data_IF_352145243463
#
_entry.id   IF_352145243463
#
_cell.length_a   1.000
_cell.length_b   1.000
_cell.length_c   1.000
_cell.angle_alpha   90.00
_cell.angle_beta   90.00
_cell.angle_gamma   90.00
#
_symmetry.space_group_name_H-M   'P 1'
#
loop_
_entity.id
_entity.type
_entity.pdbx_description
1 polymer ?
#
# COMPACT_ATOMS: atom_id res chain seq x y z
N UNK A 1 24.76 24.38 31.58
CA UNK A 1 23.63 24.17 30.76
C UNK A 1 24.13 24.63 29.82
N UNK A 2 24.15 23.80 28.26
CA UNK A 2 24.76 24.23 27.04
C UNK A 2 23.37 24.13 26.38
N UNK A 3 22.86 25.47 26.07
CA UNK A 3 21.68 25.71 24.55
C UNK A 3 22.05 24.96 23.51
N UNK A 4 21.25 23.60 23.70
CA UNK A 4 21.58 22.96 22.52
C UNK A 4 20.16 23.65 21.47
N UNK A 5 20.04 24.94 21.38
CA UNK A 5 18.73 25.54 20.19
C UNK A 5 20.03 25.76 18.97
N UNK A 6 20.33 24.57 18.17
CA UNK A 6 20.72 24.42 16.80
C UNK A 6 19.51 24.05 16.04
N UNK A 7 18.63 25.10 15.63
CA UNK A 7 17.90 24.56 14.39
C UNK A 7 19.02 24.35 13.18
N UNK A 8 18.76 22.58 13.06
CA UNK A 8 18.64 22.19 11.41
C UNK A 8 18.50 22.49 10.96
N UNK A 9 18.53 23.93 10.29
CA UNK A 9 17.79 24.47 8.57
C UNK A 9 18.03 23.01 7.54
N UNK A 10 16.95 22.30 7.46
CA UNK A 10 16.85 21.34 6.49
C UNK A 10 17.44 21.77 4.87
N UNK A 11 18.42 21.29 4.31
CA UNK A 11 18.52 21.85 3.17
C UNK A 11 17.24 21.46 2.49
N UNK A 12 17.19 22.54 1.18
CA UNK A 12 16.42 22.37 0.18
C UNK A 12 16.66 20.81 -1.11
N UNK A 13 17.69 21.19 -0.67
CA UNK A 13 18.11 19.90 -1.60
C UNK A 13 17.68 18.11 -0.57
N UNK A 14 17.51 18.30 0.54
CA UNK A 14 17.39 17.26 1.47
C UNK A 14 15.65 17.23 1.29
N UNK A 15 15.12 18.19 1.44
CA UNK A 15 13.77 18.56 1.42
C UNK A 15 12.98 18.14 -0.51
N UNK A 16 13.97 17.82 -1.20
CA UNK A 16 13.32 17.48 -2.59
C UNK A 16 13.75 16.45 -2.79
N UNK A 17 14.75 15.72 -1.83
CA UNK A 17 15.16 14.04 -1.81
C UNK A 17 13.92 13.44 -0.86
N UNK A 18 13.39 14.08 -0.01
CA UNK A 18 12.15 13.76 0.96
C UNK A 18 11.42 13.08 -0.12
N UNK A 19 10.82 14.40 -0.94
CA UNK A 19 9.65 14.79 -1.86
C UNK A 19 9.32 14.09 -2.82
N UNK A 20 10.86 13.91 -3.68
CA UNK A 20 11.47 12.60 -4.64
C UNK A 20 10.99 11.29 -4.28
N UNK A 21 11.03 10.93 -2.85
CA UNK A 21 11.19 9.55 -2.11
C UNK A 21 12.62 8.96 -2.50
N UNK A 22 13.77 9.99 -2.74
CA UNK A 22 15.31 9.64 -2.60
C UNK A 22 15.99 9.95 -1.78
N UNK A 23 14.82 10.38 -0.77
CA UNK A 23 15.83 10.15 0.85
C UNK A 23 16.28 9.51 1.76
N UNK A 24 17.22 9.00 1.99
CA UNK A 24 17.86 8.00 2.90
C UNK A 24 16.54 7.56 4.13
N UNK A 25 16.31 6.96 5.09
CA UNK A 25 15.76 6.49 5.91
C UNK A 25 16.16 7.69 7.36
N UNK A 26 17.40 8.04 7.57
CA UNK A 26 17.83 8.64 8.68
C UNK A 26 17.86 9.96 8.22
N UNK A 27 17.71 10.36 6.94
CA UNK A 27 17.32 11.49 6.14
C UNK A 27 15.53 12.18 6.47
N UNK A 28 15.12 11.21 5.92
CA UNK A 28 13.49 10.88 6.58
C UNK A 28 13.15 11.24 7.99
N UNK A 29 13.89 10.53 8.92
CA UNK A 29 13.83 11.11 10.19
C UNK A 29 14.27 12.06 10.17
N UNK A 30 15.14 12.80 9.91
CA UNK A 30 15.49 14.20 10.52
C UNK A 30 14.46 15.44 9.93
N UNK A 31 13.83 15.02 8.61
CA UNK A 31 12.53 15.50 8.24
C UNK A 31 11.43 15.89 8.96
N UNK A 32 10.69 14.81 9.68
CA UNK A 32 10.24 14.31 10.70
C UNK A 32 10.08 14.78 11.90
N UNK A 33 11.49 14.75 12.33
CA UNK A 33 11.64 15.35 13.21
C UNK A 33 11.79 17.16 13.49
N UNK A 34 12.29 17.54 12.70
CA UNK A 34 12.18 18.77 11.98
C UNK A 34 10.11 19.12 12.11
N UNK A 35 9.77 18.45 11.38
CA UNK A 35 8.46 18.93 11.26
C UNK A 35 7.48 18.68 12.35
N UNK A 36 7.70 17.62 13.31
CA UNK A 36 7.56 18.07 14.79
C UNK A 36 7.11 19.59 15.80
N UNK A 37 8.31 20.15 15.67
CA UNK A 37 8.50 21.87 15.67
C UNK A 37 8.61 22.78 14.51
N UNK A 38 8.03 22.78 13.41
CA UNK A 38 8.14 23.49 12.10
C UNK A 38 6.96 23.60 11.35
N UNK A 39 5.58 24.02 11.84
CA UNK A 39 4.60 24.26 11.39
C UNK A 39 4.56 24.85 10.24
N UNK A 40 5.18 24.84 9.61
CA UNK A 40 5.33 25.84 8.38
C UNK A 40 6.22 24.89 7.48
N UNK A 41 7.11 24.16 7.91
CA UNK A 41 7.71 23.22 7.61
C UNK A 41 6.52 22.11 6.95
N UNK A 42 5.63 21.80 8.01
CA UNK A 42 4.63 20.25 7.36
C UNK A 42 3.78 21.57 6.25
N UNK A 43 3.46 22.91 6.38
CA UNK A 43 2.10 23.23 5.87
C UNK A 43 3.65 22.94 4.13
N UNK A 44 4.76 23.64 4.07
CA UNK A 44 5.27 23.52 2.84
C UNK A 44 5.45 22.19 2.10
N UNK A 45 5.29 21.10 3.26
CA UNK A 45 5.67 20.02 2.76
C UNK A 45 3.91 19.21 1.75
N UNK A 46 3.29 19.97 2.49
CA UNK A 46 1.86 19.36 2.74
C UNK A 46 1.19 20.14 1.05
N UNK A 47 1.43 21.14 1.15
CA UNK A 47 1.27 21.86 -0.43
C UNK A 47 2.42 21.59 -1.40
N UNK A 48 3.43 20.95 -1.34
CA UNK A 48 4.34 20.30 -2.21
C UNK A 48 4.01 19.13 -2.92
N UNK A 49 3.40 18.27 -1.70
CA UNK A 49 2.84 16.91 -2.25
C UNK A 49 1.69 17.11 -3.07
N UNK A 50 1.01 18.02 -2.43
CA UNK A 50 -0.56 18.25 -3.26
C UNK A 50 -0.15 18.54 -5.09
N UNK A 51 0.26 19.77 -5.05
CA UNK A 51 0.51 20.68 -6.27
C UNK A 51 1.40 19.31 -7.05
N UNK A 52 2.42 18.57 -6.56
CA UNK A 52 2.71 17.14 -7.37
C UNK A 52 1.37 16.32 -7.93
N UNK A 53 0.74 16.04 -7.34
CA UNK A 53 -0.74 15.07 -7.21
C UNK A 53 -1.37 15.60 -8.07
N UNK A 54 -1.70 17.20 -7.75
CA UNK A 54 -2.36 18.04 -9.23
C UNK A 54 -1.94 18.12 -10.49
N UNK A 55 -0.57 17.88 -9.98
CA UNK A 55 0.20 18.49 -11.94
C UNK A 55 0.52 17.21 -12.06
N UNK A 56 0.50 15.89 -11.61
CA UNK A 56 0.69 14.69 -12.29
C UNK A 56 -0.69 14.53 -12.76
N UNK A 57 -2.27 14.93 -12.05
CA UNK A 57 -3.38 14.88 -13.19
C UNK A 57 -3.54 16.00 -14.74
N UNK A 58 -3.02 17.05 -13.95
CA UNK A 58 -2.87 17.43 -15.20
C UNK A 58 -2.09 17.60 -16.57
N UNK A 59 -1.24 16.88 -16.48
CA UNK A 59 -0.18 16.03 -17.18
C UNK A 59 -0.60 14.85 -18.28
N UNK A 60 -1.37 14.12 -17.08
CA UNK A 60 -2.40 13.12 -17.72
C UNK A 60 -3.36 12.80 -18.80
N UNK A 61 -3.72 14.54 -18.10
CA UNK A 61 -4.83 14.55 -19.74
C UNK A 61 -4.10 15.88 -21.13
N UNK A 62 -3.21 15.90 -21.00
CA UNK A 62 -2.39 16.31 -21.88
C UNK A 62 -1.74 15.42 -23.23
N UNK A 63 -1.19 14.23 -22.80
CA UNK A 63 -0.55 13.35 -23.48
C UNK A 63 -0.47 11.94 -23.17
N UNK A 64 -0.87 11.63 -24.32
CA UNK A 64 -0.51 9.97 -24.89
C UNK A 64 1.17 9.44 -24.70
N UNK A 65 1.44 9.18 -23.50
CA UNK A 65 2.52 8.82 -22.62
C UNK A 65 2.70 7.52 -23.33
N UNK A 66 3.77 6.46 -23.80
CA UNK A 66 4.05 5.41 -23.68
C UNK A 66 4.06 4.79 -22.66
N UNK A 67 3.09 3.26 -22.43
CA UNK A 67 3.13 2.41 -21.13
C UNK A 67 4.07 2.32 -20.10
N UNK A 68 5.32 2.39 -20.81
CA UNK A 68 6.26 2.01 -20.16
C UNK A 68 7.08 3.15 -19.82
N UNK A 69 6.53 4.58 -20.18
CA UNK A 69 7.07 5.45 -19.20
C UNK A 69 6.40 5.79 -17.80
N UNK A 70 5.02 5.55 -18.29
CA UNK A 70 3.92 5.08 -16.94
C UNK A 70 4.35 4.34 -15.43
N UNK A 71 5.08 2.98 -16.25
CA UNK A 71 5.65 2.56 -15.14
C UNK A 71 6.78 2.21 -14.48
N UNK A 72 7.74 3.57 -14.88
CA UNK A 72 8.96 3.64 -14.88
C UNK A 72 8.36 4.65 -13.48
N UNK A 73 7.51 5.48 -13.91
CA UNK A 73 7.35 6.29 -12.86
C UNK A 73 6.26 6.21 -11.09
N UNK A 74 6.07 4.87 -11.06
CA UNK A 74 5.30 3.89 -10.06
C UNK A 74 6.64 3.79 -9.15
N UNK A 75 6.23 3.87 -7.91
CA UNK A 75 7.25 3.95 -7.13
C UNK A 75 7.08 2.84 -6.69
N UNK A 76 8.60 1.55 -6.03
CA UNK A 76 8.42 0.26 -5.67
C UNK A 76 6.97 -0.12 -4.81
N UNK A 77 6.34 0.49 -4.06
CA UNK A 77 5.63 0.03 -3.04
C UNK A 77 3.77 0.17 -4.10
N UNK A 78 4.11 1.00 -5.30
CA UNK A 78 2.56 0.86 -5.94
C UNK A 78 2.19 -0.47 -6.69
N UNK A 79 3.28 -1.40 -6.62
CA UNK A 79 3.18 -2.58 -7.62
C UNK A 79 2.70 -3.81 -6.44
N UNK A 80 2.40 -3.19 -4.91
CA UNK A 80 1.36 -4.55 -3.80
C UNK A 80 0.73 -4.83 -4.41
N UNK A 81 -0.37 -4.32 -4.89
CA UNK A 81 -1.83 -5.20 -5.30
C UNK A 81 -1.50 -6.15 -6.51
N UNK A 82 -0.84 -5.75 -7.50
CA UNK A 82 -0.76 -6.18 -8.83
C UNK A 82 0.35 -7.92 -8.54
N UNK A 83 1.35 -7.51 -7.45
CA UNK A 83 1.80 -8.44 -7.11
C UNK A 83 0.97 -9.84 -6.27
N UNK A 84 0.39 -9.13 -5.44
CA UNK A 84 -0.92 -10.10 -4.66
C UNK A 84 -1.90 -10.65 -5.60
N UNK A 85 -1.91 -10.35 -6.75
CA UNK A 85 -2.99 -10.50 -7.73
C UNK A 85 -2.25 -11.65 -8.30
N UNK A 86 -0.91 -11.61 -8.95
CA UNK A 86 0.05 -12.56 -9.81
C UNK A 86 0.08 -13.95 -8.96
N UNK A 87 0.55 -13.11 -7.82
CA UNK A 87 0.57 -14.48 -6.78
C UNK A 87 -0.78 -15.62 -6.50
N UNK A 88 -2.02 -15.11 -6.51
CA UNK A 88 -3.11 -15.41 -6.21
C UNK A 88 -3.21 -16.57 -7.65
N UNK A 89 -2.76 -15.26 -9.11
CA UNK A 89 -2.86 -16.32 -10.01
C UNK A 89 -1.96 -17.63 -10.30
N UNK A 90 -0.72 -17.35 -9.82
CA UNK A 90 0.01 -18.87 -9.87
C UNK A 90 -0.52 -19.85 -8.99
N UNK A 91 -1.15 -19.20 -7.91
CA UNK A 91 -1.36 -20.31 -6.79
C UNK A 91 -2.62 -20.74 -7.31
N UNK A 92 -3.08 -20.35 -8.21
CA UNK A 92 -4.44 -21.19 -8.97
C UNK A 92 -4.24 -21.72 -10.35
N UNK A 93 -2.66 -21.79 -10.70
CA UNK A 93 -2.15 -22.33 -11.95
C UNK A 93 -2.97 -21.64 -13.22
N UNK A 94 -3.45 -20.43 -13.13
CA UNK A 94 -3.91 -19.96 -13.76
C UNK A 94 -2.68 -19.18 -14.69
N UNK A 95 -1.77 -19.11 -16.27
CA UNK A 95 -1.62 -18.46 -16.55
C UNK A 95 -1.83 -17.28 -16.86
N UNK A 96 -0.53 -16.70 -16.74
CA UNK A 96 -1.07 -14.85 -17.68
C UNK A 96 0.52 -14.34 -18.11
N UNK A 97 0.50 -13.52 -18.94
CA UNK A 97 1.56 -12.45 -19.53
C UNK A 97 1.88 -11.62 -18.37
N UNK A 98 3.09 -10.93 -17.58
CA UNK A 98 3.03 -10.00 -16.58
C UNK A 98 3.31 -8.70 -17.17
N UNK A 99 3.82 -8.53 -18.43
CA UNK A 99 3.91 -7.05 -19.28
C UNK A 99 2.54 -6.68 -19.25
N UNK A 100 1.51 -8.03 -19.72
CA UNK A 100 0.56 -7.99 -20.18
C UNK A 100 -0.74 -7.23 -19.42
N UNK A 101 -0.69 -7.71 -17.88
CA UNK A 101 -0.90 -7.89 -16.62
C UNK A 101 -1.07 -6.01 -16.51
N UNK A 102 0.61 -5.71 -16.17
CA UNK A 102 1.23 -4.33 -16.22
C UNK A 102 -0.34 -3.08 -16.99
N UNK A 103 -0.11 -3.46 -18.64
CA UNK A 103 -0.44 -2.73 -19.78
C UNK A 103 -1.74 -2.43 -19.27
N UNK A 104 -2.61 -3.85 -18.88
CA UNK A 104 -4.16 -4.00 -18.36
C UNK A 104 -3.99 -2.90 -17.24
N UNK A 105 -3.27 -3.01 -16.10
CA UNK A 105 -3.53 -1.65 -14.95
C UNK A 105 -3.21 -0.50 -15.68
N UNK A 106 -2.34 -0.22 -16.01
CA UNK A 106 -2.18 1.04 -16.92
C UNK A 106 -2.96 1.90 -17.68
N UNK A 107 -3.41 1.06 -18.56
CA UNK A 107 -4.70 1.77 -19.32
C UNK A 107 -5.96 1.84 -18.82
N UNK A 108 -6.40 0.78 -17.85
CA UNK A 108 -7.62 1.19 -16.96
C UNK A 108 -7.59 2.08 -16.22
N UNK A 109 -6.41 2.77 -15.88
CA UNK A 109 -6.57 3.69 -14.86
C UNK A 109 -6.56 2.88 -13.33
N UNK A 110 -6.53 1.37 -13.34
CA UNK A 110 -6.49 0.66 -11.89
C UNK A 110 -4.97 0.87 -11.32
N UNK A 111 -3.97 1.05 -11.99
CA UNK A 111 -3.04 1.33 -11.41
C UNK A 111 -2.08 2.70 -11.18
N UNK A 112 -1.99 4.03 -10.80
CA UNK A 112 -1.21 5.05 -10.42
C UNK A 112 -0.06 5.19 -9.77
N UNK A 113 0.25 6.38 -9.89
CA UNK A 113 1.77 6.61 -9.64
C UNK A 113 1.50 6.19 -8.06
N UNK A 114 0.31 6.54 -7.17
CA UNK A 114 0.16 6.38 -5.90
C UNK A 114 -0.39 5.02 -5.68
N UNK A 115 -0.20 4.16 -5.97
CA UNK A 115 -0.63 2.52 -6.05
C UNK A 115 -2.43 2.38 -6.89
N UNK A 116 -2.77 1.39 -6.28
CA UNK A 116 -3.96 0.98 -6.98
C UNK A 116 -4.97 1.32 -6.10
N UNK A 117 -6.04 1.96 -6.71
CA UNK A 117 -7.17 2.22 -5.42
C UNK A 117 -8.29 1.17 -4.94
N UNK A 118 -8.88 1.08 -3.88
CA UNK A 118 -9.28 -0.11 -3.44
C UNK A 118 -10.38 -0.37 -4.17
N UNK A 119 -10.86 -0.10 -4.73
CA UNK A 119 -11.95 -0.18 -5.74
C UNK A 119 -11.67 -1.38 -7.13
N UNK A 120 -10.31 -0.75 -7.43
CA UNK A 120 -9.33 -1.62 -8.34
C UNK A 120 -9.18 -3.01 -7.68
N UNK A 121 -9.12 -2.96 -6.75
CA UNK A 121 -8.09 -4.59 -6.31
C UNK A 121 -9.05 -5.99 -6.29
N UNK A 122 -8.43 -6.87 -7.34
CA UNK A 122 -8.71 -8.07 -7.79
C UNK A 122 -8.78 -7.76 -9.21
N UNK A 123 -9.09 -6.93 -10.08
CA UNK A 123 -9.35 -6.78 -11.32
C UNK A 123 -8.95 -7.61 -12.40
N UNK A 124 -7.73 -7.79 -12.08
CA UNK A 124 -6.96 -9.02 -13.02
C UNK A 124 -7.16 -10.52 -12.48
N UNK A 125 -7.70 -10.66 -11.52
CA UNK A 125 -8.44 -11.62 -11.26
C UNK A 125 -9.58 -11.74 -11.41
N UNK A 126 -10.41 -10.88 -11.76
CA UNK A 126 -12.00 -11.08 -12.74
C UNK A 126 -11.60 -11.21 -13.75
N UNK A 127 -10.85 -10.22 -14.49
CA UNK A 127 -10.38 -11.08 -16.36
C UNK A 127 -9.92 -12.28 -16.14
N UNK A 128 -9.09 -13.05 -15.32
CA UNK A 128 -8.59 -14.40 -15.25
C UNK A 128 -9.84 -15.38 -15.16
N UNK A 129 -11.60 -14.86 -14.61
CA UNK A 129 -12.51 -15.80 -14.46
C UNK A 129 -12.68 -15.94 -13.33
N UNK A 130 -12.22 -15.36 -11.82
CA UNK A 130 -12.57 -15.46 -10.74
C UNK A 130 -13.46 -14.61 -10.70
N UNK A 131 -14.46 -15.24 -9.44
CA UNK A 131 -15.39 -14.42 -8.67
C UNK A 131 -15.05 -13.09 -7.84
N UNK A 132 -14.80 -12.28 -7.92
CA UNK A 132 -14.30 -11.41 -7.27
C UNK A 132 -15.38 -10.57 -6.29
N UNK A 133 -15.44 -10.66 -5.21
CA UNK A 133 -16.43 -9.76 -3.40
C UNK A 133 -15.32 -8.92 -2.94
N UNK A 134 -15.32 -7.65 -3.22
CA UNK A 134 -15.33 -6.93 -1.72
C UNK A 134 -15.86 -6.21 -1.02
N UNK A 135 -15.20 -5.77 0.38
CA UNK A 135 -16.31 -5.81 1.05
C UNK A 135 -16.08 -5.06 2.28
N UNK A 136 -16.39 -3.86 3.49
CA UNK A 136 -15.86 -3.35 4.20
C UNK A 136 -16.71 -3.50 5.57
N UNK A 137 -16.04 -3.04 6.81
CA UNK A 137 -16.30 -3.15 7.91
C UNK A 137 -16.21 -4.88 8.33
N UNK A 138 -15.43 -5.79 7.88
CA UNK A 138 -15.38 -7.09 8.06
C UNK A 138 -14.93 -7.29 9.36
N UNK A 139 -14.61 -8.84 9.39
CA UNK A 139 -13.96 -9.02 11.03
C UNK A 139 -13.09 -10.49 10.60
N UNK A 140 -12.17 -10.32 11.68
CA UNK A 140 -11.36 -11.79 11.47
C UNK A 140 -12.14 -13.19 11.40
N UNK A 141 -13.12 -13.28 11.74
CA UNK A 141 -14.53 -14.57 11.40
C UNK A 141 -13.95 -14.43 9.68
N UNK A 142 -14.52 -13.48 9.40
CA UNK A 142 -14.34 -13.00 7.92
C UNK A 142 -13.22 -13.90 6.46
N UNK A 143 -12.46 -13.27 7.61
CA UNK A 143 -11.31 -14.30 6.83
C UNK A 143 -11.00 -15.45 7.20
N UNK A 144 -11.23 -15.95 8.25
CA UNK A 144 -11.43 -17.22 8.42
C UNK A 144 -12.49 -18.36 7.47
N UNK A 145 -13.43 -18.02 7.55
CA UNK A 145 -14.58 -18.17 6.92
C UNK A 145 -14.03 -18.35 5.42
N UNK A 146 -13.49 -17.30 4.69
CA UNK A 146 -13.55 -17.02 3.47
C UNK A 146 -12.11 -18.31 2.79
N UNK A 147 -11.26 -17.84 4.02
CA UNK A 147 -9.82 -19.31 3.79
C UNK A 147 -10.55 -20.89 3.70
N UNK A 148 -11.32 -21.08 4.73
CA UNK A 148 -12.22 -22.30 4.72
C UNK A 148 -13.03 -22.61 3.41
N UNK A 149 -13.23 -22.01 3.12
CA UNK A 149 -14.34 -22.25 2.20
C UNK A 149 -13.51 -22.10 0.72
N UNK A 150 -11.97 -21.82 0.85
CA UNK A 150 -10.93 -22.40 -0.39
C UNK A 150 -10.88 -20.90 -1.28
N UNK A 151 -11.16 -19.81 -0.80
CA UNK A 151 -10.95 -18.61 -1.04
C UNK A 151 -9.71 -17.96 -1.00
N UNK A 152 -9.24 -17.21 -2.08
CA UNK A 152 -8.59 -16.24 -1.72
C UNK A 152 -8.47 -15.02 -1.23
N UNK A 153 -8.03 -14.35 -0.68
CA UNK A 153 -7.88 -13.42 0.29
C UNK A 153 -6.71 -12.38 0.34
N UNK A 154 -7.62 -10.86 -0.08
CA UNK A 154 -6.93 -9.56 0.03
C UNK A 154 -6.99 -8.78 0.72
N UNK A 155 -6.00 -8.12 1.57
CA UNK A 155 -6.21 -7.05 2.69
C UNK A 155 -5.46 -6.11 1.96
N UNK A 156 -6.21 -4.48 2.66
CA UNK A 156 -5.70 -3.28 2.46
C UNK A 156 -5.25 -3.10 4.08
N UNK A 157 -3.87 -2.86 4.04
CA UNK A 157 -3.65 -2.65 5.45
C UNK A 157 -2.90 -1.19 5.59
N UNK A 158 -2.39 -0.71 6.76
CA UNK A 158 -1.31 0.33 6.95
C UNK A 158 -0.16 -0.40 7.33
N UNK A 159 1.19 -0.28 6.33
CA UNK A 159 1.98 -0.78 6.42
C UNK A 159 3.55 -0.94 7.53
N UNK A 160 3.21 0.64 7.57
CA UNK A 160 3.91 0.96 8.73
C UNK A 160 3.43 0.30 10.39
N UNK A 161 2.26 -0.01 10.49
CA UNK A 161 1.54 -0.77 11.65
C UNK A 161 1.60 -2.24 11.49
N UNK A 162 1.88 -2.45 10.64
CA UNK A 162 2.24 -3.85 10.31
C UNK A 162 3.79 -4.37 10.79
N UNK A 163 4.20 -3.43 10.00
CA UNK A 163 6.33 -3.75 10.61
C UNK A 163 6.67 -3.46 11.91
N UNK A 164 5.41 -2.70 12.99
CA UNK A 164 6.06 -2.50 14.04
C UNK A 164 6.36 -1.63 14.74
N UNK A 165 6.20 -0.42 13.78
CA UNK A 165 7.60 0.73 14.10
C UNK A 165 6.21 2.01 15.00
N UNK A 166 5.99 2.06 15.08
CA UNK A 166 5.08 3.01 16.32
C UNK A 166 5.28 4.17 15.87
N UNK A 167 6.15 4.81 15.84
CA UNK A 167 7.06 6.17 16.11
C UNK A 167 7.16 6.85 14.53
N UNK A 168 7.43 5.89 13.78
CA UNK A 168 7.11 6.43 11.99
C UNK A 168 5.80 6.47 12.15
N UNK A 169 4.81 6.20 12.38
CA UNK A 169 3.31 5.64 12.25
C UNK A 169 2.42 6.72 13.23
N UNK A 170 3.09 7.22 14.37
CA UNK A 170 2.09 8.31 14.57
C UNK A 170 2.59 9.61 14.14
N UNK A 171 3.24 9.74 13.52
CA UNK A 171 4.26 10.95 12.13
C UNK A 171 2.94 11.07 10.92
N UNK A 172 3.22 9.98 10.07
CA UNK A 172 2.11 9.78 9.23
C UNK A 172 0.67 9.52 9.60
N UNK A 173 0.40 9.32 10.48
CA UNK A 173 -1.12 9.69 10.70
C UNK A 173 -1.36 10.58 11.02
N UNK A 174 -0.67 11.81 11.59
CA UNK A 174 -0.76 12.89 11.63
C UNK A 174 -0.84 13.89 10.47
N UNK A 175 -0.12 13.46 9.41
CA UNK A 175 0.36 14.35 8.27
C UNK A 175 -0.68 13.51 7.25
N UNK A 176 -0.74 12.24 7.13
CA UNK A 176 -1.80 11.90 5.96
C UNK A 176 -2.81 11.43 6.11
N UNK A 177 -3.25 11.12 7.05
CA UNK A 177 -4.82 10.55 7.83
C UNK A 177 -4.25 8.96 8.12
N UNK A 178 -4.98 8.27 8.62
CA UNK A 178 -5.36 6.60 8.42
C UNK A 178 -5.56 6.35 7.65
N UNK A 179 -5.02 5.94 6.70
CA UNK A 179 -5.29 5.61 5.31
C UNK A 179 -4.25 4.06 4.95
N UNK A 180 -4.47 3.48 4.25
CA UNK A 180 -4.11 2.01 4.33
C UNK A 180 -2.98 2.11 2.88
N UNK A 181 -2.11 2.01 3.24
CA UNK A 181 -0.88 2.38 1.95
C UNK A 181 -0.01 0.89 1.78
N UNK A 182 -0.79 -0.10 1.69
CA UNK A 182 -0.11 -1.69 1.50
C UNK A 182 -1.11 -2.63 0.79
N UNK A 183 -0.51 -3.45 0.43
CA UNK A 183 -1.89 -4.84 0.00
C UNK A 183 -1.07 -6.08 0.07
N UNK A 184 -1.60 -6.83 0.79
CA UNK A 184 -1.24 -7.99 0.97
C UNK A 184 -2.22 -9.33 0.95
N UNK A 185 -1.72 -10.73 0.93
CA UNK A 185 -2.57 -11.86 0.40
C UNK A 185 -2.51 -12.80 2.03
N UNK A 186 -3.77 -12.81 2.31
CA UNK A 186 -4.25 -13.48 3.54
C UNK A 186 -3.68 -15.30 3.42
N UNK A 187 -2.82 -15.71 4.00
CA UNK A 187 -2.37 -16.88 3.36
C UNK A 187 -3.23 -18.44 4.56
N UNK A 188 -3.14 -17.82 5.87
CA UNK A 188 -3.61 -18.98 6.85
C UNK A 188 -4.16 -17.54 8.43
N UNK A 189 -5.15 -17.72 8.73
CA UNK A 189 -5.99 -17.77 9.71
C UNK A 189 -6.38 -18.00 10.74
N UNK A 190 -5.05 -18.11 12.09
CA UNK A 190 -5.18 -19.67 12.99
C UNK A 190 -6.24 -18.25 13.98
N UNK A 191 -7.44 -19.11 14.59
CA UNK A 191 -8.10 -18.60 15.14
C UNK A 191 -7.77 -18.91 17.04
N UNK A 192 -7.57 -20.21 16.76
CA UNK A 192 -6.98 -21.09 18.31
C UNK A 192 -5.55 -19.88 18.68
N UNK A 193 -4.72 -19.71 18.09
CA UNK A 193 -3.33 -19.43 18.07
C UNK A 193 -3.60 -17.86 17.68
N UNK A 194 -4.51 -17.28 17.77
CA UNK A 194 -4.74 -15.82 17.47
C UNK A 194 -3.67 -15.01 16.26
N UNK A 195 -3.22 -16.12 15.68
CA UNK A 195 -2.11 -15.15 14.59
C UNK A 195 -2.90 -15.36 12.93
N UNK A 196 -2.23 -14.64 12.48
CA UNK A 196 -2.44 -14.56 10.70
C UNK A 196 -1.17 -14.70 9.82
N UNK A 197 -0.94 -15.49 9.08
CA UNK A 197 -0.06 -15.41 8.43
C UNK A 197 -0.66 -14.73 6.88
N UNK A 198 0.54 -13.93 6.47
CA UNK A 198 0.53 -13.10 4.98
C UNK A 198 1.62 -13.43 4.04
N UNK A 199 1.16 -13.50 2.80
CA UNK A 199 2.36 -13.01 2.06
C UNK A 199 1.87 -11.30 1.53
N UNK A 200 3.41 -11.02 1.86
CA UNK A 200 3.65 -9.57 1.87
C UNK A 200 4.53 -9.52 0.41
N UNK A 201 4.58 -9.04 -0.59
CA UNK A 201 5.24 -8.75 -1.86
C UNK A 201 6.56 -7.66 -1.59
N UNK A 202 6.42 -7.20 -0.53
CA UNK A 202 7.40 -5.93 -0.47
C UNK A 202 8.47 -6.66 1.07
N UNK A 203 8.13 -7.83 1.46
CA UNK A 203 8.49 -8.56 2.48
C UNK A 203 9.80 -9.46 1.98
N UNK A 204 11.57 -9.66 2.59
CA UNK A 204 12.16 -10.08 2.11
C UNK A 204 12.01 -12.15 2.48
N UNK A 205 11.13 -12.33 3.49
CA UNK A 205 10.82 -13.49 3.22
C UNK A 205 8.89 -14.15 2.41
N UNK A 206 8.49 -12.65 1.90
CA UNK A 206 7.34 -13.07 1.51
C UNK A 206 6.19 -13.89 2.06
N UNK A 207 6.20 -14.15 2.87
CA UNK A 207 5.72 -14.62 4.18
C UNK A 207 5.77 -14.81 5.77
N UNK A 208 5.03 -14.06 6.21
CA UNK A 208 5.54 -13.31 7.35
C UNK A 208 3.79 -13.73 8.58
N UNK A 209 4.26 -13.90 9.94
CA UNK A 209 3.24 -13.97 10.78
C UNK A 209 3.03 -13.15 11.79
N UNK A 210 2.19 -12.77 12.01
CA UNK A 210 1.40 -11.47 12.76
C UNK A 210 0.27 -11.98 14.12
N UNK A 211 0.02 -11.07 15.01
CA UNK A 211 -0.84 -11.12 16.01
C UNK A 211 -1.77 -10.75 15.50
N UNK A 212 -3.12 -10.91 16.00
CA UNK A 212 -4.50 -10.46 15.45
C UNK A 212 -4.49 -9.09 16.02
N UNK A 213 -3.72 -8.52 17.01
CA UNK A 213 -3.60 -7.46 17.53
C UNK A 213 -3.61 -6.13 16.69
N UNK A 214 -1.96 -6.66 16.38
CA UNK A 214 -1.03 -6.20 15.47
C UNK A 214 -1.74 -5.83 13.70
N UNK A 215 -2.21 -6.65 13.15
CA UNK A 215 -3.32 -6.71 12.07
C UNK A 215 -4.22 -6.21 12.65
N UNK A 216 -4.92 -6.31 12.70
CA UNK A 216 -6.40 -5.81 13.46
C UNK A 216 -6.02 -4.19 13.64
N UNK A 217 -5.12 -3.62 14.36
CA UNK A 217 -5.05 -2.56 14.29
C UNK A 217 -4.33 -2.16 12.52
N UNK A 218 -3.75 -2.30 11.54
CA UNK A 218 -3.09 -2.08 10.53
C UNK A 218 -4.46 -2.23 9.43
N UNK A 219 -4.84 -3.22 9.44
CA UNK A 219 -6.46 -3.58 8.99
C UNK A 219 -7.43 -2.39 8.88
N UNK A 220 -7.47 -1.93 10.61
CA UNK A 220 -8.63 -0.99 10.47
C UNK A 220 -8.60 0.44 9.82
N UNK A 221 -7.59 1.06 9.17
CA UNK A 221 -7.25 2.32 8.36
C UNK A 221 -8.23 2.43 7.02
N UNK A 222 -8.23 0.72 6.43
CA UNK A 222 -8.87 0.62 5.69
C UNK A 222 -10.39 0.13 5.40
N UNK A 223 -10.73 0.43 6.30
CA UNK A 223 -12.18 -0.03 7.25
C UNK A 223 -12.23 -1.25 7.58
N UNK A 224 -11.35 -2.30 7.82
CA UNK A 224 -11.05 -3.84 7.44
C UNK A 224 -11.73 -4.06 6.23
N UNK A 225 -11.73 -3.82 5.36
CA UNK A 225 -11.73 -3.88 3.44
C UNK A 225 -10.55 -5.27 3.24
N UNK A 226 -11.61 -5.76 2.74
CA UNK A 226 -11.46 -7.48 2.22
C UNK A 226 -12.24 -7.62 0.67
N UNK A 227 -11.11 -8.35 0.36
CA UNK A 227 -11.71 -8.89 -0.91
C UNK A 227 -11.37 -10.54 -1.37
N UNK A 228 -12.27 -10.57 -0.93
CA UNK A 228 -12.44 -12.58 -1.49
C UNK A 228 -12.25 -12.83 -3.27
N UNK A 229 -11.33 -13.69 -4.18
CA UNK A 229 -11.00 -14.69 -5.13
C UNK A 229 -11.84 -15.94 -5.11
N UNK A 230 -12.49 -16.19 -5.87
CA UNK A 230 -13.15 -18.06 -6.20
C UNK A 230 -13.62 -17.84 -7.34
N UNK A 231 -13.44 -19.89 -7.68
CA UNK A 231 -13.94 -19.78 -8.67
C UNK A 231 -15.68 -20.24 -8.70
N UNK A 232 -16.63 -19.91 -9.32
CA UNK A 232 -17.64 -20.08 -9.16
C UNK A 232 -18.25 -21.69 -9.67
N UNK A 233 -19.08 -22.45 -8.79
CA UNK A 233 -18.84 -23.43 -8.77
C UNK A 233 -20.59 -23.38 -9.54
N UNK A 234 -20.10 -23.96 -10.60
CA UNK A 234 -21.10 -24.64 -12.30
C UNK A 234 -22.12 -26.06 -11.65
#
# INVERSE_FOLDING_TARGET
>A
MKDLSAKHILSDELIAAYLDGNATAEECLLILQAMEHDAQLRERLRISLTVDAEMGLLLQQSHHLPTMAMAANCQEGSFCCLQCEKFILRRRAISYDEQQLLDNALRNGWLKENGTALHNVGRHLEQAGLSVLQRYDCQLQDIAAALQQGHDVIVAVDGGELLGNPHLEQIEDAFLGELPDHTVVVIACDMHAQTITLFDPNSPHQQDQYSFTQFANAWSDSRNYLVTAFFTKH
#
